data_IF_813000494866
#
_entry.id   IF_813000494866
#
_cell.length_a   1.000
_cell.length_b   1.000
_cell.length_c   1.000
_cell.angle_alpha   90.00
_cell.angle_beta   90.00
_cell.angle_gamma   90.00
#
_symmetry.space_group_name_H-M   'P 1'
#
loop_
_entity.id
_entity.type
_entity.pdbx_description
1 polymer ?
#
# COMPACT_ATOMS: atom_id res chain seq x y z
N UNK A 1 21.55 -21.05 12.54
CA UNK A 1 21.10 -20.01 11.46
C UNK A 1 19.48 -19.74 11.42
N UNK A 2 19.37 -20.92 10.63
CA UNK A 2 18.15 -20.57 9.57
C UNK A 2 16.64 -20.02 10.74
N UNK A 3 16.45 -20.49 11.86
CA UNK A 3 15.74 -19.95 13.20
C UNK A 3 15.80 -18.73 13.61
N UNK A 4 17.40 -17.80 13.57
CA UNK A 4 17.65 -17.06 13.63
C UNK A 4 16.79 -16.00 12.39
N UNK A 5 17.56 -16.36 11.26
CA UNK A 5 16.53 -15.63 10.08
C UNK A 5 14.84 -15.21 9.88
N UNK A 6 14.46 -16.67 10.45
CA UNK A 6 13.50 -17.06 10.07
C UNK A 6 12.32 -16.07 11.45
N UNK A 7 13.17 -15.78 12.50
CA UNK A 7 12.28 -15.24 13.69
C UNK A 7 12.59 -13.26 12.90
N UNK A 8 14.10 -13.20 12.94
CA UNK A 8 14.22 -11.67 12.11
C UNK A 8 13.19 -11.49 11.15
N UNK A 9 13.13 -12.50 10.15
CA UNK A 9 11.96 -11.99 9.01
C UNK A 9 10.40 -11.78 9.31
N UNK A 10 9.83 -12.78 10.84
CA UNK A 10 8.70 -12.72 11.27
C UNK A 10 8.21 -10.93 11.87
N UNK A 11 9.43 -10.68 12.64
CA UNK A 11 9.61 -9.33 13.38
C UNK A 11 9.51 -8.25 12.85
N UNK A 12 10.47 -7.94 11.45
CA UNK A 12 10.44 -7.32 10.31
C UNK A 12 8.78 -7.18 9.58
N UNK A 13 8.40 -8.39 9.15
CA UNK A 13 7.00 -8.47 8.93
C UNK A 13 5.47 -7.40 9.87
N UNK A 14 6.30 -7.69 10.94
CA UNK A 14 4.73 -7.51 12.11
C UNK A 14 5.43 -6.22 12.09
N UNK A 15 6.75 -4.94 11.99
CA UNK A 15 7.11 -3.71 11.87
C UNK A 15 6.25 -2.98 10.56
N UNK A 16 6.81 -4.05 9.47
CA UNK A 16 5.98 -3.36 8.55
C UNK A 16 4.28 -3.55 8.40
N UNK A 17 3.49 -4.36 8.80
CA UNK A 17 2.02 -4.17 9.19
C UNK A 17 2.21 -3.35 9.81
N UNK A 18 2.74 -3.16 10.86
CA UNK A 18 2.32 -1.75 11.64
C UNK A 18 2.30 -0.35 11.37
N UNK A 19 3.04 -0.54 10.59
CA UNK A 19 3.81 0.86 9.73
C UNK A 19 2.98 1.10 8.77
N UNK A 20 1.31 0.27 8.08
CA UNK A 20 0.90 0.04 7.29
C UNK A 20 1.67 -0.18 5.52
N UNK A 21 2.88 -0.71 5.73
CA UNK A 21 3.12 -1.01 4.33
C UNK A 21 2.85 -2.24 3.65
N UNK A 22 1.56 -2.29 3.54
CA UNK A 22 0.72 -3.78 3.45
C UNK A 22 1.27 -4.68 2.24
N UNK A 23 2.00 -3.79 1.53
CA UNK A 23 2.31 -4.36 0.15
C UNK A 23 3.92 -4.76 0.13
N UNK A 24 4.88 -5.02 0.88
CA UNK A 24 5.63 -5.07 1.58
C UNK A 24 5.44 -6.38 2.12
N UNK A 25 6.43 -7.51 1.62
CA UNK A 25 6.37 -9.19 2.30
C UNK A 25 7.77 -9.53 2.16
N UNK A 26 8.06 -9.36 3.47
CA UNK A 26 9.37 -10.11 3.99
C UNK A 26 9.48 -11.74 4.06
N UNK A 27 10.68 -12.08 3.71
CA UNK A 27 10.95 -13.19 3.41
C UNK A 27 12.46 -13.51 3.97
N UNK A 28 12.74 -15.49 4.76
CA UNK A 28 13.61 -15.34 5.17
C UNK A 28 14.58 -16.61 4.07
N UNK A 29 15.85 -16.75 4.02
CA UNK A 29 16.69 -17.87 3.54
C UNK A 29 17.93 -17.84 4.21
N UNK A 30 18.44 -18.14 4.20
CA UNK A 30 19.89 -19.09 4.73
C UNK A 30 20.55 -17.47 4.78
N UNK A 31 20.81 -16.66 6.30
CA UNK A 31 21.74 -15.62 6.39
C UNK A 31 20.95 -14.36 6.01
N UNK A 32 19.88 -14.71 5.21
CA UNK A 32 19.15 -13.57 4.59
C UNK A 32 17.84 -13.29 5.11
N UNK A 33 17.88 -11.75 5.55
CA UNK A 33 16.30 -11.49 5.13
C UNK A 33 15.90 -11.15 3.84
N UNK A 34 14.92 -11.00 3.03
CA UNK A 34 14.47 -10.34 1.75
C UNK A 34 13.05 -9.51 2.18
N UNK A 35 12.97 -8.25 1.61
CA UNK A 35 12.12 -7.85 2.01
C UNK A 35 11.46 -7.81 0.13
N UNK A 36 10.27 -7.70 -0.46
CA UNK A 36 10.02 -7.21 -2.02
C UNK A 36 8.67 -6.95 -1.84
N UNK A 37 8.39 -5.72 -2.46
CA UNK A 37 6.80 -5.41 -3.01
C UNK A 37 7.39 -3.36 -3.50
N UNK A 38 5.80 -3.14 -2.86
CA UNK A 38 6.10 -1.53 -3.26
C UNK A 38 5.77 -0.92 -2.10
N UNK A 39 6.56 0.58 -2.16
CA UNK A 39 6.07 1.81 -1.32
C UNK A 39 5.90 2.97 -2.22
N UNK A 40 4.62 3.73 -1.01
CA UNK A 40 4.67 4.99 -1.66
C UNK A 40 5.45 6.34 -1.54
N UNK A 41 5.36 6.84 -2.60
CA UNK A 41 7.11 8.46 -1.98
C UNK A 41 6.14 9.36 -0.84
N UNK A 42 5.46 8.62 0.09
CA UNK A 42 5.16 9.09 1.47
C UNK A 42 5.58 8.15 2.28
N UNK A 43 5.30 7.12 2.30
CA UNK A 43 6.11 5.96 2.94
C UNK A 43 7.47 5.32 2.94
N UNK A 44 8.32 6.34 2.09
CA UNK A 44 9.60 5.85 1.86
C UNK A 44 10.41 5.78 3.05
N UNK A 45 9.94 7.03 3.78
CA UNK A 45 10.43 7.58 4.37
C UNK A 45 10.62 6.28 5.86
N UNK A 46 9.34 5.75 5.78
CA UNK A 46 9.36 5.02 6.88
C UNK A 46 9.71 3.47 6.81
N UNK A 47 9.74 3.01 5.81
CA UNK A 47 10.40 1.96 5.19
C UNK A 47 12.08 1.85 5.46
N UNK A 48 12.94 3.31 4.91
CA UNK A 48 14.05 2.99 5.15
C UNK A 48 14.28 3.15 6.75
N UNK A 49 13.47 3.80 7.52
CA UNK A 49 13.68 3.77 9.22
C UNK A 49 13.85 2.03 9.43
N UNK A 50 12.93 1.37 8.81
CA UNK A 50 12.97 -0.17 9.43
C UNK A 50 13.71 -0.81 9.20
N UNK A 51 14.47 -0.20 7.88
CA UNK A 51 15.75 -0.93 7.08
C UNK A 51 16.78 -0.66 8.11
N UNK A 52 16.95 0.97 8.26
CA UNK A 52 17.98 0.78 9.73
C UNK A 52 17.87 1.15 10.83
N UNK A 53 16.53 0.14 11.52
CA UNK A 53 16.09 -0.35 12.70
C UNK A 53 16.66 -2.06 13.14
N UNK A 54 16.21 -2.41 11.93
CA UNK A 54 16.44 -4.12 11.44
C UNK A 54 18.17 -4.19 10.98
N UNK A 55 18.90 -3.25 10.27
CA UNK A 55 20.31 -3.50 10.45
C UNK A 55 21.23 -3.29 11.81
N UNK A 56 20.56 -2.54 12.63
CA UNK A 56 20.85 -1.97 14.29
C UNK A 56 21.01 -3.09 14.55
N UNK A 57 19.90 -3.69 15.33
CA UNK A 57 19.58 -5.00 15.38
C UNK A 57 20.25 -6.01 15.62
N UNK A 58 20.30 -6.41 14.19
CA UNK A 58 21.23 -6.87 13.91
C UNK A 58 22.88 -7.54 14.09
N UNK A 59 22.98 -6.15 14.11
CA UNK A 59 24.32 -5.69 13.76
C UNK A 59 25.20 -6.25 12.85
N UNK A 60 24.49 -6.17 11.39
CA UNK A 60 25.18 -6.58 10.14
C UNK A 60 25.33 -8.43 10.37
N UNK A 61 24.46 -8.75 11.34
CA UNK A 61 24.70 -10.45 11.22
C UNK A 61 23.96 -11.02 10.87
N UNK A 62 22.89 -10.36 9.94
CA UNK A 62 21.62 -10.46 9.50
C UNK A 62 21.60 -9.34 7.91
N UNK A 63 21.92 -9.98 6.72
CA UNK A 63 21.63 -8.90 5.50
C UNK A 63 20.30 -8.70 5.15
N UNK A 64 19.88 -7.53 5.13
CA UNK A 64 18.33 -7.45 4.48
C UNK A 64 18.72 -7.18 2.67
N UNK A 65 18.04 -7.73 2.04
CA UNK A 65 17.97 -7.40 0.73
C UNK A 65 16.87 -7.34 0.50
N UNK A 66 16.77 -6.04 -0.19
CA UNK A 66 15.91 -5.34 -0.40
C UNK A 66 15.47 -4.90 -1.60
N UNK A 67 14.24 -5.78 -2.35
CA UNK A 67 13.54 -5.50 -3.46
C UNK A 67 12.57 -4.51 -3.42
N UNK A 68 12.18 -3.80 -2.27
CA UNK A 68 10.94 -2.88 -2.49
C UNK A 68 11.18 -1.82 -3.51
N UNK A 69 10.29 -1.63 -4.19
CA UNK A 69 10.21 -0.17 -5.39
C UNK A 69 9.48 0.60 -4.72
N UNK A 70 9.49 1.83 -4.96
CA UNK A 70 8.98 3.28 -4.92
C UNK A 70 7.97 2.92 -6.24
N UNK A 71 6.89 2.82 -5.77
CA UNK A 71 5.80 3.17 -6.63
C UNK A 71 4.72 4.59 -6.46
N UNK A 72 5.17 5.29 -7.54
CA UNK A 72 4.12 7.14 -6.95
C UNK A 72 3.14 6.05 -7.39
N UNK A 73 2.34 7.16 -5.98
CA UNK A 73 0.74 7.16 -6.25
C UNK A 73 0.60 8.05 -7.26
N UNK A 74 -0.59 7.39 -7.81
CA UNK A 74 -1.37 8.30 -8.94
C UNK A 74 -2.74 9.40 -7.67
N UNK A 75 -2.31 10.24 -7.61
CA UNK A 75 -3.41 11.46 -6.72
C UNK A 75 -4.72 10.59 -7.76
N UNK A 76 -5.73 10.55 -6.48
CA UNK A 76 -7.01 10.18 -6.91
C UNK A 76 -7.89 11.43 -7.53
N UNK A 77 -7.22 12.84 -7.80
CA UNK A 77 -7.63 13.62 -9.12
C UNK A 77 -7.28 13.73 -10.28
N UNK A 78 -6.19 12.08 -10.34
CA UNK A 78 -5.76 11.87 -12.09
C UNK A 78 -6.58 10.81 -12.30
N UNK A 79 -7.93 10.06 -11.51
CA UNK A 79 -8.97 9.19 -12.06
C UNK A 79 -9.54 10.40 -12.88
N UNK A 80 -10.09 9.81 -14.14
CA UNK A 80 -10.88 10.83 -15.00
C UNK A 80 -12.53 9.75 -14.74
N UNK A 81 -13.02 10.48 -14.29
CA UNK A 81 -14.75 9.97 -13.46
C UNK A 81 -15.04 10.56 -15.41
N UNK A 82 -16.06 9.89 -16.06
CA UNK A 82 -16.47 9.86 -16.97
C UNK A 82 -18.07 10.32 -16.79
N UNK A 83 -18.72 9.86 -15.81
CA UNK A 83 -20.22 9.92 -15.67
C UNK A 83 -20.11 9.56 -14.15
N UNK A 84 -21.12 9.78 -13.72
CA UNK A 84 -21.44 9.34 -11.98
C UNK A 84 -23.31 9.03 -11.74
N UNK A 85 -23.62 8.19 -11.45
CA UNK A 85 -24.91 7.75 -11.19
C UNK A 85 -25.66 7.54 -9.91
N UNK A 86 -26.87 8.57 -9.40
CA UNK A 86 -27.36 8.86 -8.01
C UNK A 86 -28.16 7.91 -7.61
N UNK A 87 -28.74 6.76 -8.57
CA UNK A 87 -29.89 6.31 -8.52
C UNK A 87 -29.77 5.30 -7.39
N UNK A 88 -30.69 4.24 -7.15
CA UNK A 88 -31.12 3.34 -5.91
C UNK A 88 -29.41 2.67 -5.85
N UNK A 89 -29.13 2.14 -6.89
CA UNK A 89 -27.50 1.32 -6.52
C UNK A 89 -26.55 2.66 -7.06
N UNK A 90 -25.94 3.46 -6.59
CA UNK A 90 -24.97 4.61 -6.76
C UNK A 90 -23.85 3.56 -7.54
N UNK A 91 -22.90 4.72 -8.96
CA UNK A 91 -21.91 4.05 -9.17
C UNK A 91 -21.40 5.31 -10.26
N UNK A 92 -20.11 4.73 -10.64
CA UNK A 92 -19.20 5.83 -11.34
C UNK A 92 -18.93 5.05 -12.40
N UNK A 93 -18.38 5.96 -13.66
CA UNK A 93 -17.79 5.68 -14.78
C UNK A 93 -16.50 5.63 -15.00
N UNK A 94 -15.23 5.20 -14.81
CA UNK A 94 -14.02 4.90 -14.92
C UNK A 94 -13.63 4.27 -16.65
N UNK A 95 -13.10 4.53 -17.81
CA UNK A 95 -12.57 3.64 -18.61
C UNK A 95 -13.77 3.14 -18.97
N UNK A 96 -14.73 3.66 -19.12
CA UNK A 96 -15.58 2.92 -19.49
C UNK A 96 -16.42 1.74 -18.90
N UNK A 97 -15.84 1.86 -17.73
CA UNK A 97 -16.27 0.14 -16.71
C UNK A 97 -16.83 1.21 -15.28
N UNK A 98 -18.11 0.16 -14.81
CA UNK A 98 -19.07 0.65 -14.15
C UNK A 98 -18.59 0.28 -12.46
N UNK A 99 -17.90 1.39 -11.60
CA UNK A 99 -17.68 0.92 -10.46
C UNK A 99 -18.65 1.43 -9.41
N UNK A 100 -19.30 0.67 -8.60
CA UNK A 100 -20.36 0.93 -7.05
C UNK A 100 -19.44 1.11 -5.74
N UNK A 101 -20.47 1.64 -5.20
CA UNK A 101 -19.81 1.72 -3.71
C UNK A 101 -18.93 0.25 -3.05
N UNK A 102 -18.25 0.17 -2.56
CA UNK A 102 -17.40 -1.07 -2.40
C UNK A 102 -16.59 -1.58 -3.12
N UNK A 103 -16.26 -1.29 -4.85
CA UNK A 103 -15.38 -1.26 -5.16
C UNK A 103 -14.17 -1.26 -5.49
N UNK A 104 -13.38 -1.89 -5.71
CA UNK A 104 -12.21 -1.75 -5.82
C UNK A 104 -11.39 -0.96 -7.39
N UNK A 105 -10.89 0.15 -6.96
CA UNK A 105 -10.08 0.47 -8.49
C UNK A 105 -8.65 0.01 -8.79
N UNK A 106 -8.33 0.34 -10.11
CA UNK A 106 -6.77 0.09 -10.58
C UNK A 106 -5.59 0.44 -9.94
N UNK A 107 -5.99 1.45 -9.08
CA UNK A 107 -4.66 1.74 -8.35
C UNK A 107 -5.29 1.42 -6.53
N UNK A 108 -5.83 0.95 -6.89
CA UNK A 108 -6.04 -0.10 -5.15
C UNK A 108 -6.73 1.59 -4.31
N UNK A 109 -7.68 2.53 -4.86
CA UNK A 109 -8.84 3.10 -4.08
C UNK A 109 -9.94 2.09 -4.16
N UNK A 110 -10.82 2.46 -2.99
CA UNK A 110 -11.75 2.07 -3.10
C UNK A 110 -13.21 3.28 -3.29
N UNK A 111 -14.05 2.82 -3.66
CA UNK A 111 -15.25 3.61 -3.76
C UNK A 111 -16.13 3.66 -2.51
N UNK A 112 -15.93 4.34 -1.48
CA UNK A 112 -16.27 4.62 0.22
C UNK A 112 -17.57 5.02 -0.18
N UNK A 113 -17.62 6.32 -0.86
CA UNK A 113 -18.89 7.05 -0.72
C UNK A 113 -19.29 7.74 -2.22
N UNK A 114 -20.39 8.11 -2.73
CA UNK A 114 -20.76 9.06 -3.86
C UNK A 114 -21.81 9.91 -3.27
N UNK A 115 -21.41 11.19 -3.38
CA UNK A 115 -21.89 12.62 -2.87
C UNK A 115 -22.34 13.12 -4.05
N UNK A 116 -23.13 14.47 -3.92
CA UNK A 116 -23.34 14.94 -5.16
C UNK A 116 -22.37 16.35 -5.68
N UNK A 117 -21.22 16.64 -5.12
CA UNK A 117 -20.39 17.05 -6.32
C UNK A 117 -18.65 16.22 -6.44
N UNK A 118 -18.88 15.28 -5.51
CA UNK A 118 -17.53 13.98 -4.95
C UNK A 118 -17.66 12.82 -5.01
N UNK A 119 -16.74 12.00 -4.97
CA UNK A 119 -16.49 10.80 -4.79
C UNK A 119 -15.52 10.90 -3.77
N UNK A 120 -15.89 10.33 -2.33
CA UNK A 120 -14.99 9.83 -1.57
C UNK A 120 -14.35 8.17 -1.61
N UNK A 121 -12.78 8.13 -1.84
CA UNK A 121 -12.41 7.24 -2.03
C UNK A 121 -11.47 7.08 -0.64
N UNK A 122 -11.56 5.34 -0.11
CA UNK A 122 -10.55 5.24 0.60
C UNK A 122 -9.32 4.08 0.11
N UNK A 123 -8.10 4.19 0.72
CA UNK A 123 -7.03 2.89 0.62
C UNK A 123 -6.38 3.37 1.87
N UNK A 124 -6.02 2.03 2.76
CA UNK A 124 -4.70 1.75 3.67
C UNK A 124 -5.30 3.00 5.03
N UNK A 125 -6.59 3.10 5.21
CA UNK A 125 -7.14 3.91 6.16
C UNK A 125 -7.02 5.67 5.61
N UNK A 126 -6.90 6.03 4.47
CA UNK A 126 -7.05 7.14 3.68
C UNK A 126 -8.06 7.39 3.14
N UNK A 127 -8.61 8.93 3.45
CA UNK A 127 -9.95 9.33 2.50
C UNK A 127 -9.22 10.32 1.76
N UNK A 128 -9.70 10.29 0.26
CA UNK A 128 -9.70 11.37 -0.75
C UNK A 128 -10.98 11.55 -1.42
N UNK A 129 -11.29 13.21 -1.34
CA UNK A 129 -11.86 13.59 -2.26
C UNK A 129 -11.72 13.76 -3.99
N UNK A 130 -12.73 12.81 -4.49
CA UNK A 130 -12.38 13.15 -6.55
C UNK A 130 -13.37 13.75 -6.26
N UNK A 131 -13.42 14.99 -7.43
CA UNK A 131 -14.18 15.97 -7.61
C UNK A 131 -14.65 15.69 -9.39
N UNK A 132 -15.76 15.64 -9.76
CA UNK A 132 -16.15 15.40 -10.77
C UNK A 132 -17.07 16.13 -11.73
#
# INVERSE_FOLDING_TARGET
DNELTEAAAQELQEEVDRAGLLDVKIGSAKGVVTAEGTVTSESVISWQKLQQSFDRRTKGTLTLVNGVLIKEEKAPSAIAVEAVWHGVQPYIVIDSEKYFVGAILADGWVVERIEDSRVLLSRNGRIAALQY
#
